data_IF_212062210858
#
_entry.id   IF_212062210858
#
_cell.length_a   1.000
_cell.length_b   1.000
_cell.length_c   1.000
_cell.angle_alpha   90.00
_cell.angle_beta   90.00
_cell.angle_gamma   90.00
#
_symmetry.space_group_name_H-M   'P 1'
#
loop_
_entity.id
_entity.type
_entity.pdbx_description
1 polymer ?
#
# COMPACT_ATOMS: atom_id res chain seq x y z
N UNK A 1 0.55 -54.00 -32.28
CA UNK A 1 -0.61 -53.23 -32.19
C UNK A 1 -0.12 -51.91 -33.03
N UNK A 2 -0.80 -51.34 -34.09
CA UNK A 2 -0.56 -50.49 -35.24
C UNK A 2 -0.97 -49.07 -34.55
N UNK A 3 -0.16 -47.92 -33.82
CA UNK A 3 -1.12 -46.80 -33.51
C UNK A 3 -0.78 -46.44 -34.31
N UNK A 4 -2.61 -45.67 -35.05
CA UNK A 4 -2.53 -45.08 -36.15
C UNK A 4 -2.36 -43.19 -35.96
N UNK A 5 -1.67 -43.01 -36.56
CA UNK A 5 -0.91 -41.67 -36.79
C UNK A 5 -1.66 -40.74 -36.53
N UNK A 6 -3.39 -40.72 -36.86
CA UNK A 6 -4.66 -39.80 -36.88
C UNK A 6 -5.19 -40.24 -35.23
N UNK A 7 -4.79 -41.07 -34.65
CA UNK A 7 -4.88 -40.87 -33.43
C UNK A 7 -3.99 -40.30 -31.98
N UNK A 8 -2.72 -40.45 -32.50
CA UNK A 8 -1.48 -39.87 -31.89
C UNK A 8 -1.83 -37.99 -32.16
N UNK A 9 -2.08 -38.10 -33.58
CA UNK A 9 -2.30 -36.31 -33.92
C UNK A 9 -3.51 -35.67 -32.41
N UNK A 10 -4.59 -36.65 -32.57
CA UNK A 10 -5.85 -35.88 -31.83
C UNK A 10 -5.49 -36.13 -30.05
N UNK A 11 -4.68 -37.23 -30.14
CA UNK A 11 -4.07 -37.13 -28.43
C UNK A 11 -3.18 -36.02 -28.41
N UNK A 12 -1.97 -35.61 -29.39
CA UNK A 12 -1.04 -34.51 -28.86
C UNK A 12 -1.93 -33.16 -29.21
N UNK A 13 -3.15 -32.80 -29.66
CA UNK A 13 -3.70 -31.78 -29.73
C UNK A 13 -4.39 -31.97 -28.47
N UNK A 14 -5.02 -32.80 -28.18
CA UNK A 14 -6.03 -32.58 -26.85
C UNK A 14 -4.81 -32.08 -25.67
N UNK A 15 -3.52 -32.88 -25.79
CA UNK A 15 -2.49 -32.57 -24.81
C UNK A 15 -2.25 -31.44 -24.43
N UNK A 16 -1.89 -30.61 -25.79
CA UNK A 16 -1.34 -29.28 -26.29
C UNK A 16 -2.47 -27.84 -25.77
N UNK A 17 -3.82 -28.51 -25.97
CA UNK A 17 -5.17 -27.70 -25.37
C UNK A 17 -5.32 -27.75 -23.71
N UNK A 18 -5.00 -28.77 -23.11
CA UNK A 18 -4.51 -29.15 -21.56
C UNK A 18 -3.32 -28.54 -20.78
N UNK A 19 -2.30 -28.23 -21.65
CA UNK A 19 -1.06 -27.48 -21.58
C UNK A 19 -1.58 -25.90 -21.57
N UNK A 20 -2.53 -25.44 -22.40
CA UNK A 20 -2.48 -24.34 -22.24
C UNK A 20 -3.89 -23.38 -21.05
N UNK A 21 -3.85 -24.66 -20.22
CA UNK A 21 -3.73 -24.51 -19.07
C UNK A 21 -3.35 -23.81 -17.99
N UNK A 22 -2.81 -22.12 -18.18
CA UNK A 22 -1.73 -21.48 -17.54
C UNK A 22 -2.04 -21.61 -15.97
N UNK A 23 -0.96 -22.08 -15.50
CA UNK A 23 -0.61 -21.83 -13.90
C UNK A 23 -0.94 -20.59 -13.19
N UNK A 24 -2.23 -20.30 -12.90
CA UNK A 24 -2.59 -19.25 -12.24
C UNK A 24 -1.67 -18.83 -11.22
N UNK A 25 -0.70 -18.24 -11.63
CA UNK A 25 -0.12 -17.68 -10.34
C UNK A 25 -0.45 -16.99 -9.39
N UNK A 26 -0.53 -17.23 -8.23
CA UNK A 26 -1.42 -16.62 -7.04
C UNK A 26 -1.08 -15.48 -6.47
N UNK A 27 -1.07 -14.65 -7.96
CA UNK A 27 -0.48 -12.66 -7.78
C UNK A 27 -1.78 -12.84 -7.08
N UNK A 28 -1.47 -11.34 -6.05
CA UNK A 28 -3.05 -10.90 -5.69
C UNK A 28 -3.51 -10.10 -7.07
N UNK A 29 -4.66 -10.19 -6.37
CA UNK A 29 -6.10 -10.11 -7.89
C UNK A 29 -5.64 -8.09 -7.70
N UNK A 30 -5.60 -7.79 -9.33
CA UNK A 30 -5.67 -6.59 -9.32
C UNK A 30 -7.48 -5.89 -9.25
N UNK A 31 -7.23 -4.48 -8.08
CA UNK A 31 -8.38 -3.64 -8.24
C UNK A 31 -7.95 -2.61 -8.70
N UNK A 32 -8.37 -2.39 -9.90
CA UNK A 32 -8.20 -0.55 -10.29
C UNK A 32 -9.27 0.38 -10.08
N UNK A 33 -9.51 1.32 -9.31
CA UNK A 33 -10.45 2.54 -9.16
C UNK A 33 -10.78 3.10 -10.86
N UNK A 34 -11.77 2.74 -11.04
CA UNK A 34 -12.76 3.02 -12.33
C UNK A 34 -13.61 4.41 -11.91
N UNK A 35 -14.06 4.40 -10.71
CA UNK A 35 -15.43 5.65 -10.29
C UNK A 35 -14.92 6.36 -9.06
N UNK A 36 -15.59 7.33 -8.87
CA UNK A 36 -15.53 7.98 -7.52
C UNK A 36 -16.88 6.88 -6.91
N UNK A 37 -16.26 7.26 -5.22
CA UNK A 37 -17.40 6.43 -4.45
C UNK A 37 -17.01 6.31 -2.94
N UNK A 38 -17.56 4.80 -2.89
CA UNK A 38 -17.30 4.40 -0.83
C UNK A 38 -16.20 2.81 -1.24
N UNK A 39 -15.41 2.57 -0.77
CA UNK A 39 -14.48 1.77 -0.97
C UNK A 39 -15.45 0.20 -1.04
N UNK A 40 -16.24 0.07 0.02
CA UNK A 40 -17.21 -1.16 -0.63
C UNK A 40 -18.52 -1.12 -1.77
N UNK A 41 -18.31 0.02 -2.40
CA UNK A 41 -19.03 -0.21 -3.68
C UNK A 41 -18.29 -1.00 -5.03
N UNK A 42 -19.02 -2.29 -5.42
CA UNK A 42 -18.56 -2.51 -5.91
C UNK A 42 -18.12 -2.12 -7.62
N UNK A 43 -19.39 -1.22 -7.58
CA UNK A 43 -19.19 -0.59 -9.15
C UNK A 43 -17.99 0.60 -9.63
N UNK A 44 -17.02 0.77 -8.30
CA UNK A 44 -16.25 1.20 -8.61
C UNK A 44 -14.88 0.63 -8.75
N UNK A 45 -14.87 -0.72 -8.82
CA UNK A 45 -13.68 -1.30 -8.88
C UNK A 45 -13.44 -2.47 -10.37
N UNK A 46 -12.30 -2.25 -10.82
CA UNK A 46 -12.09 -3.12 -12.00
C UNK A 46 -11.37 -3.98 -12.13
N UNK A 47 -11.04 -5.06 -12.74
CA UNK A 47 -10.16 -6.30 -12.62
C UNK A 47 -8.63 -5.62 -14.07
N UNK A 48 -8.96 -3.99 -14.40
CA UNK A 48 -8.17 -3.81 -15.91
C UNK A 48 -8.62 -2.02 -15.86
N UNK A 49 -7.13 -1.44 -15.66
CA UNK A 49 -7.24 -0.09 -15.81
C UNK A 49 -7.99 0.38 -16.86
N UNK A 50 -8.94 1.57 -16.34
CA UNK A 50 -10.20 2.09 -17.22
C UNK A 50 -10.89 1.07 -17.93
N UNK A 51 -11.30 -0.02 -17.35
CA UNK A 51 -12.40 -1.20 -17.86
C UNK A 51 -13.68 -0.70 -16.96
N UNK A 52 -14.71 -1.50 -16.97
CA UNK A 52 -15.82 -1.52 -16.13
C UNK A 52 -15.55 -1.74 -15.08
N UNK A 53 -16.37 -1.03 -13.63
CA UNK A 53 -16.87 -1.40 -12.68
C UNK A 53 -17.73 -2.48 -12.52
N UNK A 54 -17.57 -3.19 -11.34
CA UNK A 54 -18.12 -3.95 -10.91
C UNK A 54 -17.45 -5.75 -10.59
N UNK A 55 -16.34 -5.42 -10.39
CA UNK A 55 -15.35 -6.11 -9.20
C UNK A 55 -15.96 -6.38 -8.12
N UNK A 56 -15.06 -7.30 -7.50
CA UNK A 56 -15.60 -7.54 -5.95
C UNK A 56 -14.69 -6.64 -5.20
N UNK A 57 -15.33 -6.07 -3.60
CA UNK A 57 -14.45 -4.84 -3.06
C UNK A 57 -13.10 -5.52 -2.65
N UNK A 58 -12.41 -4.90 -2.73
CA UNK A 58 -10.33 -5.40 -2.24
C UNK A 58 -10.61 -6.11 -0.57
N UNK A 59 -9.96 -7.32 -1.20
CA UNK A 59 -9.75 -8.13 0.45
C UNK A 59 -8.31 -7.93 0.76
N UNK A 60 -8.16 -8.92 1.49
CA UNK A 60 -6.53 -9.00 2.13
C UNK A 60 -5.37 -9.94 0.94
N UNK A 61 -5.98 -9.92 -0.03
CA UNK A 61 -5.18 -10.68 -1.23
C UNK A 61 -5.28 -9.39 -2.47
N UNK A 62 -5.68 -8.41 -2.62
CA UNK A 62 -5.83 -7.79 -3.47
C UNK A 62 -4.91 -6.47 -3.75
N UNK A 63 -4.53 -6.16 -4.67
CA UNK A 63 -3.67 -5.18 -4.78
C UNK A 63 -4.52 -3.62 -5.64
N UNK A 64 -4.04 -2.83 -4.61
CA UNK A 64 -5.46 -1.64 -4.99
C UNK A 64 -4.15 -0.61 -5.97
N UNK A 65 -5.05 -0.47 -6.94
CA UNK A 65 -4.07 1.13 -7.72
C UNK A 65 -5.19 1.70 -8.25
N UNK A 66 -4.68 3.05 -7.97
CA UNK A 66 -5.04 4.27 -8.29
C UNK A 66 -4.07 4.83 -9.53
N UNK A 67 -4.40 4.61 -10.63
CA UNK A 67 -3.56 4.98 -12.45
C UNK A 67 -3.91 5.55 -12.88
N UNK A 68 -3.63 6.24 -14.42
CA UNK A 68 -3.75 7.71 -14.60
C UNK A 68 -5.80 7.43 -15.61
N UNK A 69 -6.09 6.31 -15.19
CA UNK A 69 -7.41 6.26 -15.94
C UNK A 69 -8.36 6.13 -14.49
N UNK A 70 -7.54 6.59 -12.82
CA UNK A 70 -8.54 6.78 -11.93
C UNK A 70 -8.08 8.40 -11.84
N UNK A 71 -7.84 9.38 -12.79
CA UNK A 71 -7.31 11.04 -12.77
C UNK A 71 -8.76 11.49 -12.11
N UNK A 72 -9.09 12.02 -11.45
CA UNK A 72 -10.32 12.90 -10.40
C UNK A 72 -10.96 11.83 -10.00
N UNK A 73 -10.59 10.73 -9.85
CA UNK A 73 -11.56 9.89 -8.95
C UNK A 73 -11.07 9.94 -7.73
N UNK A 74 -11.97 9.99 -6.79
CA UNK A 74 -11.29 9.79 -4.96
C UNK A 74 -12.54 8.38 -5.09
N UNK A 75 -12.07 7.33 -3.89
CA UNK A 75 -12.29 6.30 -3.52
C UNK A 75 -12.31 6.69 -1.81
N UNK A 76 -13.50 6.53 -1.13
CA UNK A 76 -13.69 7.04 0.38
C UNK A 76 -14.02 5.88 0.71
N UNK A 77 -13.07 5.04 2.03
CA UNK A 77 -12.77 4.44 2.87
C UNK A 77 -14.50 4.72 4.02
N UNK A 78 -15.23 3.80 3.70
CA UNK A 78 -15.99 3.68 4.77
C UNK A 78 -16.64 2.37 5.50
N UNK A 79 -15.34 1.60 5.31
CA UNK A 79 -15.62 0.06 5.91
C UNK A 79 -14.29 -0.03 6.69
N UNK A 80 -14.16 -0.78 7.62
CA UNK A 80 -12.53 -1.21 7.37
C UNK A 80 -11.94 -2.26 6.59
N UNK A 81 -11.02 -1.95 6.33
CA UNK A 81 -10.48 -2.73 5.13
C UNK A 81 -9.19 -3.22 5.43
N UNK A 82 -8.65 -4.05 4.83
CA UNK A 82 -7.09 -4.62 4.62
C UNK A 82 -6.88 -5.33 3.13
N UNK A 83 -5.74 -4.84 2.96
CA UNK A 83 -5.55 -5.26 1.20
C UNK A 83 -4.00 -5.36 1.38
N UNK A 84 -3.53 -6.31 0.07
CA UNK A 84 -2.29 -6.76 -0.15
C UNK A 84 -1.58 -5.40 -0.15
N UNK A 85 -1.52 -5.03 -1.17
CA UNK A 85 -0.68 -3.83 -1.67
C UNK A 85 -1.55 -2.39 -1.65
N UNK A 86 -1.18 -0.88 -1.96
CA UNK A 86 -1.76 0.08 -2.37
C UNK A 86 -0.75 1.25 -3.37
N UNK A 87 -1.15 1.17 -4.26
CA UNK A 87 -0.45 1.63 -5.61
C UNK A 87 -1.27 3.07 -5.92
N UNK A 88 -1.05 4.43 -5.85
CA UNK A 88 -1.23 5.62 -5.93
C UNK A 88 -0.94 6.24 -6.91
N UNK A 89 -0.64 6.62 -8.10
CA UNK A 89 -0.24 6.83 -9.15
C UNK A 89 -0.77 8.45 -9.76
N UNK A 90 -2.22 8.25 -9.84
CA UNK A 90 -2.88 9.42 -9.70
C UNK A 90 -4.18 9.35 -8.76
N UNK A 91 -5.46 9.58 -8.84
CA UNK A 91 -6.66 9.99 -8.25
C UNK A 91 -6.16 9.77 -6.90
N UNK A 92 -7.44 9.81 -5.68
CA UNK A 92 -7.42 9.94 -4.47
C UNK A 92 -8.20 8.57 -3.47
N UNK A 93 -7.09 8.00 -2.78
CA UNK A 93 -7.30 7.41 -2.05
C UNK A 93 -7.75 7.71 -0.21
N UNK A 94 -8.85 8.18 0.26
CA UNK A 94 -9.56 8.90 1.59
C UNK A 94 -9.84 7.74 1.95
N UNK A 95 -8.60 7.45 2.85
CA UNK A 95 -9.12 6.97 4.05
C UNK A 95 -8.87 7.84 5.11
N UNK A 96 -10.10 8.32 5.63
CA UNK A 96 -9.87 9.69 6.81
C UNK A 96 -10.22 8.65 8.20
N UNK A 97 -11.58 7.69 7.92
CA UNK A 97 -12.21 7.33 9.38
C UNK A 97 -11.68 6.26 9.37
N UNK A 98 -12.44 5.30 8.81
CA UNK A 98 -12.37 3.75 9.13
C UNK A 98 -11.00 2.99 9.41
N UNK A 99 -10.40 1.95 9.51
CA UNK A 99 -9.24 0.87 10.44
C UNK A 99 -8.70 1.14 8.59
N UNK A 100 -7.77 0.86 8.03
CA UNK A 100 -6.69 0.40 7.31
C UNK A 100 -5.45 0.03 7.20
N UNK A 101 -5.10 -1.29 6.90
CA UNK A 101 -4.28 -2.19 6.95
C UNK A 101 -3.68 -2.47 5.38
N UNK A 102 -2.51 -2.12 5.40
CA UNK A 102 -1.45 -2.54 3.63
C UNK A 102 -0.71 -3.89 4.59
N UNK A 103 -0.60 -4.84 3.82
CA UNK A 103 0.10 -5.80 4.49
C UNK A 103 1.72 -5.60 3.57
N UNK A 104 1.33 -5.61 2.44
CA UNK A 104 2.54 -5.59 1.62
C UNK A 104 3.64 -4.30 0.77
N UNK A 105 3.07 -3.26 0.44
CA UNK A 105 3.26 -2.53 -0.10
C UNK A 105 2.41 -1.17 0.06
N UNK A 106 2.67 0.04 0.08
CA UNK A 106 2.27 1.24 0.17
C UNK A 106 3.08 2.40 -0.49
N UNK A 107 2.74 2.57 -2.35
CA UNK A 107 3.41 3.42 -2.88
C UNK A 107 2.97 4.51 -3.42
N UNK A 108 3.06 5.53 -2.53
CA UNK A 108 2.31 6.96 -3.38
C UNK A 108 3.23 8.01 -4.38
N UNK A 109 3.47 7.49 -5.50
CA UNK A 109 3.88 8.03 -6.80
C UNK A 109 3.64 9.10 -7.18
N UNK A 110 2.35 9.58 -7.58
CA UNK A 110 1.23 10.67 -7.70
C UNK A 110 -0.17 10.90 -6.71
N UNK A 111 -0.75 11.15 -7.36
CA UNK A 111 -2.37 11.17 -6.80
C UNK A 111 -2.02 11.77 -5.78
N UNK A 112 -3.21 11.73 -4.40
CA UNK A 112 -3.21 11.27 -2.76
C UNK A 112 -3.81 10.48 -2.32
N UNK A 113 -2.89 9.94 -0.95
CA UNK A 113 -3.57 9.44 0.19
C UNK A 113 -3.66 9.95 1.39
N UNK A 114 -4.82 10.14 1.68
CA UNK A 114 -5.58 11.17 2.95
C UNK A 114 -5.71 9.60 4.07
N UNK A 115 -5.31 10.36 5.03
CA UNK A 115 -5.54 9.21 6.28
C UNK A 115 -6.70 10.17 7.40
N UNK A 116 -6.56 11.24 6.99
CA UNK A 116 -7.77 12.14 8.45
C UNK A 116 -7.13 11.58 9.70
N UNK A 117 -7.89 10.90 10.43
CA UNK A 117 -8.30 11.20 11.95
C UNK A 117 -8.17 9.59 12.24
N UNK A 118 -8.21 8.62 11.46
CA UNK A 118 -8.17 6.94 11.92
C UNK A 118 -7.00 6.49 11.94
N UNK A 119 -7.10 5.34 12.50
CA UNK A 119 -6.18 4.37 12.59
C UNK A 119 -5.41 3.26 11.18
N UNK A 120 -4.10 3.93 11.15
CA UNK A 120 -3.63 3.21 9.60
C UNK A 120 -2.55 2.19 10.20
N UNK A 121 -2.25 0.98 9.52
CA UNK A 121 -1.12 0.17 9.65
C UNK A 121 -0.56 -0.25 8.27
N UNK A 122 0.67 -0.02 8.56
CA UNK A 122 1.73 -0.28 6.94
C UNK A 122 2.07 -1.30 7.68
N UNK A 123 2.25 -2.63 7.13
CA UNK A 123 2.70 -3.57 7.60
C UNK A 123 4.27 -4.00 6.65
N UNK A 124 3.96 -3.46 5.32
CA UNK A 124 5.22 -3.26 4.75
C UNK A 124 5.53 -2.06 4.52
N UNK A 125 6.35 -1.58 3.39
CA UNK A 125 7.26 -0.56 3.37
C UNK A 125 6.10 0.88 2.93
N UNK A 126 5.53 1.85 3.25
CA UNK A 126 5.08 2.56 2.91
C UNK A 126 6.42 3.85 2.30
N UNK A 127 6.07 3.90 0.61
CA UNK A 127 7.05 5.05 0.36
C UNK A 127 5.98 6.27 -0.49
N UNK A 128 6.55 7.37 -0.19
CA UNK A 128 6.17 8.49 -0.90
C UNK A 128 7.46 8.83 -2.40
N UNK A 129 6.87 9.13 -2.92
CA UNK A 129 7.89 10.05 -4.26
C UNK A 129 6.86 10.69 -5.15
N UNK A 130 7.89 10.71 -6.66
CA UNK A 130 7.33 11.53 -7.65
C UNK A 130 6.66 13.05 -7.14
N UNK A 131 5.43 13.45 -7.74
CA UNK A 131 4.67 13.86 -7.84
C UNK A 131 2.92 13.99 -6.34
N UNK A 132 3.48 12.88 -5.58
CA UNK A 132 2.48 11.77 -5.14
C UNK A 132 2.48 12.96 -3.44
N UNK A 133 0.78 12.40 -3.02
CA UNK A 133 0.96 13.88 -1.74
C UNK A 133 0.78 13.07 -0.61
N UNK A 134 0.65 12.56 0.54
CA UNK A 134 1.11 12.26 1.82
C UNK A 134 -0.02 12.82 2.68
N UNK A 135 -1.27 12.98 3.01
CA UNK A 135 -1.80 14.09 4.08
C UNK A 135 -2.46 12.97 4.82
N UNK A 136 -1.14 13.30 6.18
CA UNK A 136 -1.69 12.32 7.53
C UNK A 136 -2.91 12.91 8.43
N UNK A 137 -3.09 14.33 8.34
CA UNK A 137 -4.15 14.80 9.07
C UNK A 137 -3.58 14.54 11.19
N UNK A 138 -5.18 14.34 12.00
CA UNK A 138 -4.64 13.54 12.89
C UNK A 138 -4.30 12.41 13.18
N UNK A 139 -4.36 11.44 12.50
CA UNK A 139 -4.38 10.14 12.11
C UNK A 139 -3.22 9.29 13.45
N UNK A 140 -3.43 7.96 13.21
CA UNK A 140 -2.77 7.51 14.10
C UNK A 140 -2.39 6.39 13.37
N UNK A 141 -0.88 6.07 12.96
CA UNK A 141 -0.11 5.65 11.98
C UNK A 141 0.74 4.61 12.96
N UNK A 142 0.33 3.24 12.35
CA UNK A 142 1.38 2.53 12.76
C UNK A 142 2.39 1.81 11.82
N UNK A 143 3.90 2.13 11.60
CA UNK A 143 4.45 1.13 10.36
C UNK A 143 5.44 0.42 10.93
N UNK A 144 4.94 -0.80 10.14
CA UNK A 144 5.97 -2.14 10.69
C UNK A 144 7.26 -2.45 9.76
N UNK A 145 6.62 -1.59 8.73
CA UNK A 145 7.84 -1.24 7.31
C UNK A 145 8.49 -0.19 7.38
N UNK A 146 9.43 -0.18 6.63
CA UNK A 146 10.31 1.28 6.29
C UNK A 146 9.57 2.67 5.93
N UNK A 147 9.89 4.04 6.36
CA UNK A 147 9.17 4.82 5.82
C UNK A 147 9.97 5.90 4.78
N UNK A 148 9.49 5.97 3.79
CA UNK A 148 10.89 6.24 2.48
C UNK A 148 10.45 7.80 2.14
N UNK A 149 10.55 9.01 1.74
CA UNK A 149 10.19 10.14 1.21
C UNK A 149 11.06 10.72 0.30
N UNK A 150 11.35 10.15 -1.57
CA UNK A 150 12.23 10.13 -2.08
C UNK A 150 11.74 11.86 -2.89
N UNK A 151 10.42 11.79 -2.57
CA UNK A 151 9.79 12.92 -3.07
C UNK A 151 8.83 13.62 -2.98
N UNK A 152 7.46 14.03 -3.96
CA UNK A 152 6.15 14.49 -3.40
C UNK A 152 6.33 15.21 -2.46
N UNK A 153 4.91 15.52 -1.85
CA UNK A 153 4.30 16.40 -1.07
C UNK A 153 3.87 15.59 0.87
N UNK A 154 4.74 15.35 1.62
CA UNK A 154 4.45 15.18 2.82
C UNK A 154 3.76 15.78 3.90
N UNK A 155 3.01 16.09 4.37
CA UNK A 155 1.55 16.43 5.41
C UNK A 155 1.42 16.44 6.34
N UNK A 156 2.22 16.23 7.27
CA UNK A 156 2.24 15.07 8.56
C UNK A 156 1.62 15.84 9.67
N UNK A 157 0.13 17.08 9.23
CA UNK A 157 -0.78 17.85 10.11
C UNK A 157 -0.20 17.26 11.66
N UNK A 158 -0.96 17.04 12.98
CA UNK A 158 -0.79 16.75 13.91
C UNK A 158 -0.84 15.02 14.44
N UNK A 159 -0.91 14.48 13.56
CA UNK A 159 -0.46 12.70 13.28
C UNK A 159 0.54 12.27 14.18
N UNK A 160 -0.05 10.89 14.91
CA UNK A 160 0.96 10.19 15.38
C UNK A 160 2.26 8.86 14.62
N UNK A 161 2.89 9.43 14.27
CA UNK A 161 3.71 7.87 13.42
C UNK A 161 4.34 6.73 14.65
N UNK A 162 4.12 6.20 14.94
CA UNK A 162 4.21 4.89 15.57
C UNK A 162 5.17 3.96 14.40
N UNK A 163 6.46 4.01 14.92
CA UNK A 163 7.05 3.04 14.14
C UNK A 163 7.26 1.41 14.77
N UNK A 164 7.08 0.78 14.82
CA UNK A 164 7.13 -1.06 15.61
C UNK A 164 7.36 -2.09 14.61
N UNK A 165 8.31 -1.95 14.12
CA UNK A 165 8.98 -3.25 13.03
C UNK A 165 8.64 -4.94 13.64
N UNK A 166 8.48 -4.94 15.10
CA UNK A 166 8.00 -6.60 15.54
C UNK A 166 9.11 -7.35 15.44
N UNK A 167 10.08 -8.05 16.27
CA UNK A 167 11.26 -9.31 15.82
C UNK A 167 12.83 -8.48 15.87
N UNK A 168 12.74 -7.16 16.62
CA UNK A 168 14.29 -6.52 16.46
C UNK A 168 14.44 -5.83 15.07
N UNK A 169 13.29 -5.83 14.13
CA UNK A 169 13.21 -5.30 12.63
C UNK A 169 14.36 -4.00 12.72
N UNK A 170 15.03 -3.59 12.29
CA UNK A 170 15.57 -2.03 11.92
C UNK A 170 14.48 -1.60 10.85
N UNK A 171 13.88 -0.77 11.05
CA UNK A 171 13.21 0.15 10.66
C UNK A 171 13.84 1.46 10.23
N UNK A 172 14.04 1.93 8.64
CA UNK A 172 14.85 3.05 8.41
C UNK A 172 13.31 4.44 7.77
N UNK A 173 13.09 5.60 8.60
CA UNK A 173 12.96 6.52 7.87
C UNK A 173 14.04 7.36 7.00
N UNK A 174 13.62 7.42 5.51
CA UNK A 174 14.79 7.23 5.00
C UNK A 174 13.75 8.82 4.00
N UNK A 175 14.36 9.71 3.87
CA UNK A 175 14.47 11.04 3.26
C UNK A 175 15.01 11.95 2.23
N UNK A 176 15.02 12.19 0.81
CA UNK A 176 15.35 12.87 0.17
C UNK A 176 16.02 14.32 0.32
N UNK A 177 14.70 14.80 1.12
CA UNK A 177 13.95 16.29 1.28
C UNK A 177 14.09 16.69 2.79
N UNK A 178 13.87 17.75 3.72
CA UNK A 178 13.81 17.95 4.96
C UNK A 178 12.60 17.67 5.00
N UNK A 179 11.64 16.92 6.16
CA UNK A 179 10.55 16.50 6.61
C UNK A 179 9.86 17.28 8.10
N UNK A 180 8.90 17.30 8.14
CA UNK A 180 8.41 18.30 9.33
C UNK A 180 7.22 16.79 10.10
N UNK A 181 8.02 15.47 11.20
CA UNK A 181 7.34 14.87 11.65
C UNK A 181 6.05 15.56 12.83
N UNK A 182 5.16 15.19 13.46
CA UNK A 182 4.40 15.65 14.82
C UNK A 182 4.85 15.11 15.51
N UNK A 183 4.50 14.00 15.83
CA UNK A 183 4.51 12.88 17.33
C UNK A 183 4.73 11.73 16.73
N UNK A 184 6.23 11.47 17.40
CA UNK A 184 6.44 10.06 17.06
C UNK A 184 6.63 9.31 18.41
N UNK A 185 6.38 8.04 18.13
CA UNK A 185 6.63 6.65 19.12
C UNK A 185 7.36 5.87 18.43
N UNK A 186 8.74 5.08 18.86
CA UNK A 186 9.81 4.51 18.73
C UNK A 186 9.23 3.35 19.55
N UNK A 187 8.73 1.99 19.49
CA UNK A 187 8.80 0.91 20.46
C UNK A 187 8.36 -0.65 19.48
N UNK A 188 8.42 -1.42 20.30
CA UNK A 188 8.72 -2.95 20.06
C UNK A 188 6.75 -3.40 20.58
N UNK A 189 6.06 -4.09 19.57
CA UNK A 189 5.12 -5.43 19.75
C UNK A 189 5.58 -6.07 20.85
N UNK A 190 5.28 -5.85 21.92
CA UNK A 190 5.79 -7.21 23.02
C UNK A 190 5.63 -8.59 22.43
N UNK A 191 6.37 -9.44 22.21
CA UNK A 191 7.38 -10.09 23.22
C UNK A 191 8.40 -10.12 23.62
N UNK A 192 9.15 -9.50 21.76
CA UNK A 192 10.35 -9.93 21.71
C UNK A 192 12.03 -9.39 22.27
N UNK A 193 11.68 -8.49 23.24
CA UNK A 193 12.83 -7.62 24.23
C UNK A 193 14.20 -7.05 23.26
N UNK A 194 13.89 -7.10 22.45
CA UNK A 194 15.28 -6.46 21.34
C UNK A 194 14.59 -4.90 21.14
N UNK A 195 15.65 -4.58 21.59
CA UNK A 195 14.98 -2.84 21.71
C UNK A 195 14.47 -2.18 20.02
N UNK A 196 13.93 -1.79 19.98
CA UNK A 196 13.37 -0.98 18.87
C UNK A 196 14.40 -0.37 18.29
N UNK A 197 14.61 0.01 16.91
CA UNK A 197 15.28 1.31 16.01
C UNK A 197 14.48 1.31 15.18
N UNK A 198 15.31 2.40 14.94
CA UNK A 198 14.70 3.75 13.73
C UNK A 198 15.84 4.21 13.30
N UNK A 199 16.29 4.11 12.12
CA UNK A 199 17.60 4.74 11.29
C UNK A 199 17.17 6.15 10.65
N UNK A 200 17.03 7.34 11.13
CA UNK A 200 16.77 8.50 10.18
C UNK A 200 18.16 8.50 9.37
N UNK A 201 17.72 7.94 7.66
CA UNK A 201 18.35 8.42 6.44
C UNK A 201 18.60 9.31 5.73
N UNK A 202 19.39 10.21 5.04
CA UNK A 202 19.11 10.96 3.95
C UNK A 202 19.38 10.27 3.00
N UNK A 203 18.19 10.20 1.69
CA UNK A 203 18.43 9.34 0.49
C UNK A 203 18.86 9.68 -0.46
N UNK A 204 18.99 10.56 -0.62
CA UNK A 204 20.41 12.09 -1.02
C UNK A 204 20.34 13.07 -0.15
N UNK A 205 21.65 13.27 -0.57
CA UNK A 205 22.51 14.86 -0.40
C UNK A 205 22.00 14.89 1.36
N UNK A 206 21.73 16.21 1.89
CA UNK A 206 21.28 16.18 3.22
C UNK A 206 20.01 16.39 3.75
N UNK A 207 19.26 15.96 4.55
CA UNK A 207 17.87 15.41 5.09
C UNK A 207 17.80 16.14 6.61
N UNK A 208 17.11 16.80 6.82
CA UNK A 208 17.18 17.12 8.37
C UNK A 208 15.39 16.52 9.01
N UNK A 209 15.69 16.09 9.80
CA UNK A 209 14.56 15.43 10.01
C UNK A 209 13.55 16.37 11.55
N UNK A 210 12.75 17.17 11.39
CA UNK A 210 12.19 17.79 12.57
C UNK A 210 11.36 16.96 13.04
N UNK A 211 11.10 16.73 14.51
CA UNK A 211 9.54 16.96 14.80
C UNK A 211 9.11 18.04 15.65
N UNK A 212 7.79 18.10 15.41
CA UNK A 212 7.35 19.47 15.79
C UNK A 212 6.84 19.10 17.26
N UNK A 213 6.28 18.02 17.41
CA UNK A 213 5.10 17.22 18.82
C UNK A 213 6.33 16.64 19.48
N UNK A 214 5.39 15.30 20.06
CA UNK A 214 6.61 14.69 20.84
C UNK A 214 7.31 13.34 20.25
N UNK A 215 8.96 13.47 20.61
CA UNK A 215 9.50 12.41 20.50
C UNK A 215 9.22 10.86 21.96
N UNK A 216 8.53 9.89 21.52
CA UNK A 216 9.08 8.97 22.73
C UNK A 216 9.27 7.70 22.31
N UNK A 217 9.94 6.82 23.50
CA UNK A 217 10.98 6.31 22.91
C UNK A 217 10.57 4.87 23.99
N UNK A 218 10.02 4.16 23.93
CA UNK A 218 9.40 2.54 24.67
C UNK A 218 10.48 1.55 24.69
N UNK A 219 10.22 0.87 25.93
CA UNK A 219 11.04 -0.56 25.96
C UNK A 219 9.92 -1.19 25.74
#
# INVERSE_FOLDING_TARGET
MKIDNKVFSVFWTVFLIVLVFSASSVLADQRYLVGTGNFNDTAIWSATSGGTGGESVPGSNDDVILDANSSGFTVTLNVNATIDSLTISDGTFDASTFFFTVLSRTDVSGGSLILGSGFRTFVGDLTLRGTGTLNCGSSNITLRGNFTISGGTFNAGTSLIRFNGGGGAIQTLGSALPITLNNVTIDQAFPDNIGARVVFAATAGFATFTINGTLEMKY
#
